data_IF_536495243682
#
_entry.id   IF_536495243682
#
_cell.length_a   1.000
_cell.length_b   1.000
_cell.length_c   1.000
_cell.angle_alpha   90.00
_cell.angle_beta   90.00
_cell.angle_gamma   90.00
#
_symmetry.space_group_name_H-M   'P 1'
#
loop_
_entity.id
_entity.type
_entity.pdbx_description
1 polymer ?
#
# COMPACT_ATOMS: atom_id res chain seq x y z
N UNK A 1 -26.13 -16.02 20.48
CA UNK A 1 -27.60 -16.69 19.09
C UNK A 1 -26.84 -16.58 18.00
N UNK A 2 -26.61 -17.83 17.49
CA UNK A 2 -25.92 -18.53 16.18
C UNK A 2 -27.05 -18.08 15.53
N UNK A 3 -27.03 -17.48 14.36
CA UNK A 3 -28.13 -17.48 13.28
C UNK A 3 -27.89 -18.46 12.71
N UNK A 4 -29.07 -19.39 12.35
CA UNK A 4 -29.47 -20.55 11.85
C UNK A 4 -29.87 -20.38 10.29
N UNK A 5 -28.66 -20.71 9.16
CA UNK A 5 -28.75 -20.20 7.93
C UNK A 5 -29.25 -21.18 7.02
N UNK A 6 -30.35 -21.16 6.84
CA UNK A 6 -30.86 -22.83 6.24
C UNK A 6 -29.64 -22.92 5.05
N UNK A 7 -29.59 -24.59 4.72
CA UNK A 7 -28.25 -25.06 4.07
C UNK A 7 -29.31 -24.42 2.34
N UNK A 8 -27.83 -23.99 1.33
CA UNK A 8 -28.63 -23.45 0.39
C UNK A 8 -29.44 -25.23 -0.67
N UNK A 9 -29.77 -23.96 -1.55
CA UNK A 9 -30.56 -25.42 -2.44
C UNK A 9 -29.81 -25.36 -3.26
N UNK A 10 -30.21 -27.00 -4.16
CA UNK A 10 -29.46 -27.16 -5.19
C UNK A 10 -29.31 -26.39 -6.28
N UNK A 11 -29.81 -25.26 -6.28
CA UNK A 11 -30.08 -24.50 -7.66
C UNK A 11 -28.71 -23.42 -7.47
N UNK A 12 -28.59 -23.21 -6.17
CA UNK A 12 -28.01 -21.80 -5.33
C UNK A 12 -26.41 -22.47 -5.25
N UNK A 13 -26.43 -23.70 -5.08
CA UNK A 13 -25.10 -24.36 -4.95
C UNK A 13 -24.27 -24.75 -6.62
N UNK A 14 -25.44 -24.96 -7.46
CA UNK A 14 -24.84 -24.99 -8.68
C UNK A 14 -24.93 -23.96 -9.54
N UNK A 15 -25.18 -22.92 -9.21
CA UNK A 15 -24.72 -21.35 -9.63
C UNK A 15 -23.27 -20.73 -9.06
N UNK A 16 -23.24 -21.46 -7.71
CA UNK A 16 -22.04 -21.08 -7.06
C UNK A 16 -20.61 -21.49 -8.00
N UNK A 17 -20.88 -22.79 -8.33
CA UNK A 17 -20.00 -23.81 -8.91
C UNK A 17 -19.68 -23.15 -10.40
N UNK A 18 -20.69 -22.47 -11.02
CA UNK A 18 -20.83 -22.35 -12.44
C UNK A 18 -19.64 -20.45 -11.97
N UNK A 19 -19.62 -19.96 -11.09
CA UNK A 19 -19.20 -18.43 -11.12
C UNK A 19 -18.14 -18.86 -10.58
N UNK A 20 -17.81 -19.88 -9.83
CA UNK A 20 -16.25 -19.94 -9.06
C UNK A 20 -15.81 -20.37 -10.65
N UNK A 21 -15.91 -21.41 -11.53
CA UNK A 21 -15.19 -21.74 -12.93
C UNK A 21 -15.19 -20.27 -13.66
N UNK A 22 -16.04 -19.72 -13.91
CA UNK A 22 -16.00 -18.42 -14.47
C UNK A 22 -14.89 -17.63 -13.51
N UNK A 23 -14.47 -17.61 -12.43
CA UNK A 23 -13.80 -16.26 -11.72
C UNK A 23 -12.06 -17.46 -12.17
N UNK A 24 -11.86 -18.23 -12.16
CA UNK A 24 -10.42 -19.24 -13.03
C UNK A 24 -10.09 -19.02 -14.46
N UNK A 25 -11.21 -18.31 -14.58
CA UNK A 25 -11.27 -18.36 -16.63
C UNK A 25 -11.22 -16.95 -17.23
N UNK A 26 -12.19 -16.44 -16.86
CA UNK A 26 -12.48 -15.11 -17.22
C UNK A 26 -13.03 -13.88 -15.77
N UNK A 27 -12.36 -13.53 -15.48
CA UNK A 27 -12.09 -12.56 -14.12
C UNK A 27 -13.14 -11.15 -14.05
N UNK A 28 -12.77 -10.36 -14.93
CA UNK A 28 -14.01 -9.36 -15.75
C UNK A 28 -15.07 -10.20 -15.88
N UNK A 29 -15.71 -10.87 -16.59
CA UNK A 29 -16.79 -11.67 -17.07
C UNK A 29 -17.65 -11.87 -15.53
N UNK A 30 -16.91 -12.67 -14.48
CA UNK A 30 -16.83 -12.87 -13.06
C UNK A 30 -17.23 -11.62 -12.08
N UNK A 31 -16.23 -10.60 -12.23
CA UNK A 31 -16.95 -9.70 -11.60
C UNK A 31 -18.28 -8.93 -12.42
N UNK A 32 -18.43 -8.97 -13.55
CA UNK A 32 -19.59 -8.25 -13.90
C UNK A 32 -21.14 -8.83 -13.80
N UNK A 33 -21.15 -9.87 -13.85
CA UNK A 33 -22.20 -11.45 -12.88
C UNK A 33 -22.14 -10.74 -11.69
N UNK A 34 -21.36 -10.84 -10.89
CA UNK A 34 -21.71 -10.80 -9.17
C UNK A 34 -21.97 -9.39 -8.94
N UNK A 35 -21.08 -8.16 -10.03
CA UNK A 35 -21.87 -7.11 -9.88
C UNK A 35 -23.45 -6.60 -10.31
N UNK A 36 -23.82 -7.60 -11.18
CA UNK A 36 -25.34 -7.59 -11.83
C UNK A 36 -26.30 -8.60 -10.80
N UNK A 37 -25.97 -9.54 -10.37
CA UNK A 37 -26.57 -10.14 -9.07
C UNK A 37 -26.59 -9.42 -8.02
N UNK A 38 -25.86 -8.70 -7.00
CA UNK A 38 -26.00 -7.70 -6.17
C UNK A 38 -27.22 -6.61 -6.59
N UNK A 39 -26.86 -6.24 -7.48
CA UNK A 39 -27.53 -4.63 -8.38
C UNK A 39 -29.20 -5.37 -8.09
N UNK A 40 -29.32 -6.62 -8.73
CA UNK A 40 -30.84 -7.48 -8.89
C UNK A 40 -31.35 -7.84 -7.42
N UNK A 41 -30.29 -8.13 -6.22
CA UNK A 41 -30.62 -8.19 -4.47
C UNK A 41 -30.55 -9.82 -4.96
N UNK A 42 -29.82 -10.19 -5.62
CA UNK A 42 -29.40 -11.58 -5.27
C UNK A 42 -28.56 -12.10 -4.81
N UNK A 43 -28.45 -12.03 -3.66
CA UNK A 43 -27.19 -11.78 -2.53
C UNK A 43 -27.07 -13.35 -2.21
N UNK A 44 -28.15 -14.23 -2.35
CA UNK A 44 -27.47 -15.92 -2.58
C UNK A 44 -27.16 -16.87 -3.58
N UNK A 45 -27.10 -15.87 -4.69
CA UNK A 45 -26.42 -16.27 -6.29
C UNK A 45 -24.57 -15.40 -6.22
N UNK A 46 -24.54 -14.90 -5.36
CA UNK A 46 -23.30 -13.92 -5.37
C UNK A 46 -22.03 -14.85 -4.94
N UNK A 47 -20.93 -14.88 -5.81
CA UNK A 47 -19.97 -15.95 -5.20
C UNK A 47 -19.14 -14.85 -3.94
N UNK A 48 -19.91 -15.00 -3.00
CA UNK A 48 -19.29 -14.22 -1.65
C UNK A 48 -18.02 -14.41 -1.17
N UNK A 49 -17.58 -15.99 -1.39
CA UNK A 49 -16.18 -16.07 -1.41
C UNK A 49 -15.07 -15.37 -1.58
N UNK A 50 -15.16 -15.53 -3.18
CA UNK A 50 -14.32 -14.86 -3.76
C UNK A 50 -14.16 -13.71 -3.81
N UNK A 51 -15.42 -13.10 -3.61
CA UNK A 51 -15.51 -11.37 -3.86
C UNK A 51 -15.02 -10.69 -2.82
N UNK A 52 -15.21 -11.16 -1.25
CA UNK A 52 -14.18 -11.22 -0.54
C UNK A 52 -12.80 -10.99 -0.11
N UNK A 53 -12.59 -12.29 -0.58
CA UNK A 53 -11.06 -12.52 -1.18
C UNK A 53 -10.40 -11.19 -2.10
N UNK A 54 -11.12 -10.88 -3.49
CA UNK A 54 -10.99 -9.86 -3.98
C UNK A 54 -11.11 -8.45 -3.42
N UNK A 55 -11.91 -8.29 -2.80
CA UNK A 55 -12.37 -6.99 -2.02
C UNK A 55 -11.20 -6.81 -0.75
N UNK A 56 -11.00 -7.56 -0.12
CA UNK A 56 -9.40 -7.62 0.32
C UNK A 56 -8.49 -7.63 0.20
N UNK A 57 -7.76 -8.24 -0.80
CA UNK A 57 -6.90 -8.31 -2.24
C UNK A 57 -6.63 -6.94 -2.07
N UNK A 58 -7.89 -6.10 -2.90
CA UNK A 58 -7.67 -4.79 -2.77
C UNK A 58 -7.29 -3.79 -1.76
N UNK A 59 -7.62 -3.98 -0.46
CA UNK A 59 -7.38 -2.92 0.45
C UNK A 59 -6.03 -3.12 0.80
N UNK A 60 -5.19 -4.73 0.66
CA UNK A 60 -4.10 -4.88 0.53
C UNK A 60 -3.34 -4.12 -0.07
N UNK A 61 -3.36 -4.34 -1.38
CA UNK A 61 -3.01 -3.20 -2.74
C UNK A 61 -2.31 -2.32 -2.35
N UNK A 62 -3.77 -1.46 -1.54
CA UNK A 62 -3.79 0.21 -1.75
C UNK A 62 -2.43 0.47 -0.30
N UNK A 63 -2.73 -0.64 0.80
CA UNK A 63 -1.79 -0.45 1.79
C UNK A 63 -0.63 -0.46 1.38
N UNK A 64 -0.24 -1.22 0.49
CA UNK A 64 0.85 -2.15 -0.30
C UNK A 64 2.01 -1.15 -0.80
N UNK A 65 0.85 -0.12 -1.68
CA UNK A 65 1.44 0.85 -2.48
C UNK A 65 1.44 1.84 -1.67
N UNK A 66 1.12 2.69 -0.48
CA UNK A 66 1.23 3.43 0.39
C UNK A 66 2.68 3.38 0.89
N UNK A 67 2.53 2.02 1.87
CA UNK A 67 4.05 1.94 1.94
C UNK A 67 5.36 1.81 1.02
N UNK A 68 5.05 1.04 0.12
CA UNK A 68 6.34 1.28 -0.94
C UNK A 68 6.55 2.72 -1.80
N UNK A 69 5.69 3.83 -1.46
CA UNK A 69 5.99 5.16 -1.65
C UNK A 69 6.75 5.75 -0.67
N UNK A 70 5.84 5.37 0.34
CA UNK A 70 6.84 6.03 1.97
C UNK A 70 8.19 5.59 2.00
N UNK A 71 8.44 4.57 1.81
CA UNK A 71 9.65 4.18 1.29
C UNK A 71 10.57 4.21 0.84
N UNK A 72 10.41 4.46 -0.43
CA UNK A 72 10.80 5.27 -1.30
C UNK A 72 11.35 7.16 -1.18
N UNK A 73 10.37 7.34 -0.69
CA UNK A 73 10.40 8.59 0.17
C UNK A 73 11.60 8.86 0.96
N UNK A 74 11.41 8.01 2.15
CA UNK A 74 12.24 8.63 2.99
C UNK A 74 13.65 7.72 2.63
N UNK A 75 13.82 7.26 1.75
CA UNK A 75 15.16 6.86 1.32
C UNK A 75 15.84 7.80 0.51
N UNK A 76 14.93 8.31 0.01
CA UNK A 76 15.56 9.57 -0.79
C UNK A 76 16.13 10.84 -0.17
N UNK A 77 14.99 11.21 1.00
CA UNK A 77 15.22 11.75 1.76
C UNK A 77 16.34 11.52 2.66
N UNK A 78 16.81 10.14 2.96
CA UNK A 78 17.94 9.29 3.67
C UNK A 78 18.97 9.92 2.93
N UNK A 79 19.27 9.92 1.70
CA UNK A 79 20.30 9.96 0.74
C UNK A 79 20.50 11.43 0.40
N UNK A 80 19.37 12.09 0.75
CA UNK A 80 19.26 13.53 0.44
C UNK A 80 20.23 14.27 1.42
N UNK A 81 20.44 13.50 2.88
CA UNK A 81 20.77 13.82 4.19
C UNK A 81 22.67 13.52 3.92
N UNK A 82 22.50 12.44 3.83
CA UNK A 82 23.72 11.57 4.18
C UNK A 82 25.24 11.59 2.90
N UNK A 83 24.25 11.94 1.73
CA UNK A 83 25.23 12.15 0.48
C UNK A 83 25.03 13.25 -0.66
N UNK A 84 25.26 14.82 0.51
CA UNK A 84 24.86 16.16 0.13
C UNK A 84 25.90 15.93 -1.21
N UNK A 85 26.88 15.42 -1.35
CA UNK A 85 27.44 15.89 -2.47
C UNK A 85 26.86 15.51 -4.00
N UNK A 86 26.13 14.58 -3.87
CA UNK A 86 25.80 13.58 -4.76
C UNK A 86 24.19 13.99 -5.03
N UNK A 87 23.63 15.47 -4.53
CA UNK A 87 22.47 15.60 -4.54
C UNK A 87 22.45 16.09 -5.82
N UNK A 88 21.43 15.83 -6.16
CA UNK A 88 20.65 16.10 -8.28
C UNK A 88 19.13 16.40 -8.50
N UNK A 89 18.53 17.09 -9.32
CA UNK A 89 17.55 17.12 -9.51
C UNK A 89 17.18 15.84 -9.58
N UNK A 90 17.47 14.96 -10.15
CA UNK A 90 16.25 13.47 -10.17
C UNK A 90 16.24 13.24 -8.97
N UNK A 91 16.93 13.25 -7.66
CA UNK A 91 16.15 12.87 -6.48
C UNK A 91 15.42 13.92 -5.98
N UNK A 92 15.48 14.80 -6.16
CA UNK A 92 14.52 16.46 -5.98
C UNK A 92 13.13 15.65 -6.80
N UNK A 93 13.09 15.52 -8.08
CA UNK A 93 11.80 15.42 -8.78
C UNK A 93 11.17 13.94 -8.42
N UNK A 94 11.89 13.07 -7.45
CA UNK A 94 11.86 11.78 -6.98
C UNK A 94 10.96 12.34 -5.84
N UNK A 95 11.68 12.57 -4.78
CA UNK A 95 11.08 13.17 -3.43
C UNK A 95 9.84 14.09 -3.79
N UNK A 96 9.61 14.91 -4.91
CA UNK A 96 8.15 15.71 -4.96
C UNK A 96 7.47 14.85 -5.74
N UNK A 97 7.84 13.43 -6.27
CA UNK A 97 6.64 12.85 -7.28
C UNK A 97 6.18 11.42 -5.98
N UNK A 98 6.99 10.82 -5.16
CA UNK A 98 6.47 10.62 -4.37
C UNK A 98 5.76 10.90 -3.13
N UNK A 99 6.34 12.38 -3.14
CA UNK A 99 5.27 13.07 -1.53
C UNK A 99 3.60 13.20 -2.50
N UNK A 100 3.53 13.45 -3.69
CA UNK A 100 2.63 13.77 -4.80
C UNK A 100 1.67 12.30 -4.66
N UNK A 101 2.07 11.24 -4.63
CA UNK A 101 1.65 9.75 -4.75
C UNK A 101 1.24 9.69 -3.73
N UNK A 102 2.11 9.44 -2.15
CA UNK A 102 1.41 9.54 -1.03
C UNK A 102 0.24 9.96 -0.22
N UNK A 103 0.04 11.89 -1.29
CA UNK A 103 -1.12 12.35 -0.67
C UNK A 103 -2.00 11.67 -1.42
N UNK A 104 -1.93 11.47 -3.02
CA UNK A 104 -2.97 11.05 -3.05
C UNK A 104 -3.65 9.88 -2.93
N UNK A 105 -2.94 8.89 -2.47
CA UNK A 105 -3.27 7.63 -1.60
C UNK A 105 -4.18 7.84 -0.89
N UNK A 106 -3.31 8.84 0.59
CA UNK A 106 -4.54 9.39 1.41
C UNK A 106 -5.38 10.03 1.32
N UNK A 107 -5.92 10.82 0.27
CA UNK A 107 -6.90 11.56 -0.04
C UNK A 107 -8.31 10.53 -0.66
N UNK A 108 -7.32 9.67 -1.46
CA UNK A 108 -8.83 8.65 -2.19
C UNK A 108 -8.73 7.35 -1.22
N UNK A 109 -7.95 7.34 0.20
CA UNK A 109 -7.81 6.19 1.04
C UNK A 109 -7.75 7.23 2.82
N UNK A 110 -8.26 7.72 2.83
CA UNK A 110 -8.20 8.63 4.23
C UNK A 110 -7.45 7.38 5.79
N UNK A 111 -8.47 6.64 5.49
CA UNK A 111 -8.32 4.97 7.20
C UNK A 111 -7.06 5.17 7.36
N UNK A 112 -6.08 5.24 6.07
CA UNK A 112 -4.51 4.62 5.99
C UNK A 112 -4.05 5.58 6.38
N UNK A 113 -4.40 6.66 6.79
CA UNK A 113 -3.54 7.42 7.37
C UNK A 113 -3.49 7.46 9.21
N UNK A 114 -3.68 6.78 9.61
CA UNK A 114 -3.78 6.14 11.05
C UNK A 114 -2.82 4.78 11.04
N UNK A 115 -3.28 4.18 10.15
CA UNK A 115 -2.12 2.61 10.35
C UNK A 115 -0.34 3.33 9.58
N UNK A 116 -0.61 3.88 8.76
CA UNK A 116 0.65 4.50 8.86
C UNK A 116 1.74 4.73 9.43
N UNK A 117 0.75 5.74 10.79
CA UNK A 117 1.57 5.91 11.90
C UNK A 117 2.39 5.13 12.55
N UNK A 118 1.20 3.96 12.95
CA UNK A 118 1.79 2.87 13.73
C UNK A 118 2.65 1.96 12.52
N UNK A 119 3.24 2.45 11.46
CA UNK A 119 3.76 1.16 10.58
C UNK A 119 4.96 2.13 10.27
N UNK A 120 5.60 3.06 10.65
CA UNK A 120 6.22 3.97 10.53
C UNK A 120 7.87 3.52 10.73
N UNK A 121 7.72 2.94 12.06
CA UNK A 121 8.97 1.99 11.95
C UNK A 121 9.15 1.01 10.95
N UNK A 122 8.42 0.46 10.37
CA UNK A 122 8.63 -0.84 9.58
C UNK A 122 9.12 -0.18 8.42
N UNK A 123 8.35 1.00 7.84
CA UNK A 123 8.38 1.72 6.36
C UNK A 123 9.86 2.12 7.01
N UNK A 124 10.17 2.82 7.80
CA UNK A 124 11.59 3.01 8.02
C UNK A 124 12.71 2.32 7.83
N UNK A 125 13.11 1.36 8.02
CA UNK A 125 13.85 0.03 8.18
C UNK A 125 13.91 -0.23 6.78
N UNK A 126 12.48 -0.50 6.02
CA UNK A 126 13.09 -0.51 4.40
C UNK A 126 12.96 0.38 3.46
N UNK A 127 12.87 1.56 3.80
CA UNK A 127 13.76 2.83 3.21
C UNK A 127 15.01 2.67 4.05
N UNK A 128 16.00 2.27 4.55
CA UNK A 128 17.00 2.06 4.94
C UNK A 128 17.75 0.87 4.36
N UNK A 129 17.23 -0.02 3.66
CA UNK A 129 17.52 -0.85 3.01
C UNK A 129 17.46 -0.58 1.36
N UNK A 130 16.84 0.83 1.04
CA UNK A 130 16.85 0.95 -0.41
C UNK A 130 17.99 2.01 0.10
N UNK A 131 17.78 3.18 0.72
CA UNK A 131 19.03 3.79 0.63
C UNK A 131 20.50 3.55 0.76
N UNK A 132 20.60 2.42 1.61
CA UNK A 132 21.80 1.44 1.58
C UNK A 132 22.06 0.82 0.30
N UNK A 133 21.29 0.19 -0.15
CA UNK A 133 21.53 -0.04 -1.58
C UNK A 133 21.96 1.01 -2.96
N UNK A 134 21.22 2.03 -2.62
CA UNK A 134 21.31 3.30 -3.96
C UNK A 134 22.75 3.67 -3.54
N UNK A 135 23.16 4.06 -2.37
CA UNK A 135 24.05 4.63 -1.72
C UNK A 135 25.86 3.83 -1.68
N UNK A 136 25.71 3.10 -1.10
CA UNK A 136 26.75 2.09 -0.70
C UNK A 136 27.11 2.01 0.54
N UNK A 137 26.49 3.08 1.21
CA UNK A 137 26.50 2.88 2.83
C UNK A 137 25.74 2.07 3.30
N UNK A 138 26.81 1.19 4.76
CA UNK A 138 26.17 0.08 4.71
C UNK A 138 24.88 0.68 6.28
N UNK A 139 23.86 -0.21 6.32
CA UNK A 139 22.74 -0.37 7.01
C UNK A 139 23.00 0.62 8.43
N UNK A 140 23.99 -0.01 9.17
CA UNK A 140 24.17 0.42 10.20
C UNK A 140 24.61 1.19 10.80
N UNK A 141 24.88 2.25 9.32
CA UNK A 141 25.22 4.03 9.56
C UNK A 141 24.20 4.87 9.97
N UNK A 142 22.83 4.33 9.00
CA UNK A 142 21.64 5.45 9.23
C UNK A 142 21.44 4.92 10.94
N UNK A 143 20.55 6.38 11.19
CA UNK A 143 19.93 6.28 12.13
C UNK A 143 19.29 4.63 12.89
N UNK A 144 18.71 4.74 14.15
CA UNK A 144 18.44 3.15 14.45
C UNK A 144 16.93 3.42 14.34
N UNK A 145 16.46 4.83 13.86
CA UNK A 145 15.06 5.70 14.15
C UNK A 145 15.33 6.54 12.91
N UNK A 146 13.74 6.93 12.92
CA UNK A 146 13.60 7.68 11.67
C UNK A 146 14.03 9.02 12.19
N UNK A 147 14.79 9.60 11.36
CA UNK A 147 15.68 11.20 12.15
C UNK A 147 13.96 12.25 11.34
N UNK A 148 12.95 12.10 10.96
CA UNK A 148 11.98 12.70 9.82
C UNK A 148 10.82 12.09 10.79
N UNK A 149 9.63 13.08 11.25
CA UNK A 149 8.55 12.97 11.76
C UNK A 149 7.46 13.10 10.13
N UNK A 150 6.17 12.15 10.53
CA UNK A 150 5.51 12.04 9.46
C UNK A 150 5.32 13.30 9.06
N UNK A 151 5.06 14.62 9.72
CA UNK A 151 4.56 15.63 9.20
C UNK A 151 5.81 16.23 8.04
N UNK A 152 7.21 16.24 8.68
CA UNK A 152 8.43 16.52 7.86
C UNK A 152 8.26 16.12 6.58
N UNK A 153 8.24 14.36 6.67
CA UNK A 153 8.21 13.56 5.33
C UNK A 153 6.83 14.57 4.17
N UNK A 154 6.28 14.42 4.94
CA UNK A 154 4.88 14.81 3.94
C UNK A 154 5.11 16.08 3.19
N UNK A 155 5.44 17.28 4.40
CA UNK A 155 5.67 18.39 4.27
C UNK A 155 6.78 18.74 2.58
N UNK A 156 6.32 19.32 1.66
CA UNK A 156 6.65 19.88 0.24
C UNK A 156 7.71 20.15 0.40
N UNK A 157 7.75 21.17 1.19
CA UNK A 157 9.10 22.00 1.19
C UNK A 157 10.31 22.19 2.52
N UNK A 158 9.76 20.55 2.58
CA UNK A 158 10.79 19.91 4.03
C UNK A 158 12.32 18.97 2.73
N UNK A 159 13.42 19.59 2.89
CA UNK A 159 14.23 19.51 2.66
C UNK A 159 15.32 19.40 3.62
N UNK A 160 16.21 17.87 4.04
CA UNK A 160 16.96 17.84 5.44
C UNK A 160 17.92 18.58 4.97
N UNK A 161 18.76 19.08 6.54
CA UNK A 161 20.13 19.08 6.11
C UNK A 161 21.04 18.60 5.90
N UNK A 162 22.23 18.54 5.68
CA UNK A 162 23.20 17.49 4.94
C UNK A 162 24.12 17.17 6.53
N UNK A 163 23.36 15.93 6.93
CA UNK A 163 24.33 15.32 8.24
C UNK A 163 25.58 14.12 7.81
N UNK A 164 26.50 14.28 8.74
CA UNK A 164 27.52 13.09 8.81
C UNK A 164 26.81 11.70 9.07
N UNK A 165 27.05 11.29 8.75
CA UNK A 165 27.15 9.64 9.53
C UNK A 165 28.10 9.52 10.17
N UNK A 166 27.53 9.24 11.26
CA UNK A 166 28.54 8.65 12.72
C UNK A 166 29.27 7.76 12.74
N UNK A 167 30.54 8.03 12.83
CA UNK A 167 31.30 6.82 13.09
C UNK A 167 31.56 5.45 13.82
#
# INVERSE_FOLDING_TARGET
MGEFHPPLSYNELKCMNKLNAVYQKDFYSWIMQNAELIRQGKFSEVDSDNLIEELESMGRSEKRELVSRLAVLIAHLLKWTFQSEKRSYSWECTIEEQRHQVIYVLEDSPSLKHQLEERLIVVYQRSVVIAAKETGIKKERFPKESPFSLTQIMDKDFYPEAQSLRN
#
